data_IF_271210054903
#
_entry.id   IF_271210054903
#
_cell.length_a   1.000
_cell.length_b   1.000
_cell.length_c   1.000
_cell.angle_alpha   90.00
_cell.angle_beta   90.00
_cell.angle_gamma   90.00
#
_symmetry.space_group_name_H-M   'P 1'
#
loop_
_entity.id
_entity.type
_entity.pdbx_description
1 polymer ?
#
# COMPACT_ATOMS: atom_id res chain seq x y z
N UNK A 1 4.72 -4.63 -0.36
CA UNK A 1 4.29 -6.16 0.82
C UNK A 1 5.73 -6.82 1.24
N UNK A 2 6.40 -7.69 0.08
CA UNK A 2 7.26 -8.74 0.38
C UNK A 2 8.60 -7.48 0.69
N UNK A 3 8.79 -6.87 0.24
CA UNK A 3 10.31 -5.84 0.85
C UNK A 3 9.82 -5.46 1.60
N UNK A 4 8.77 -5.13 2.29
CA UNK A 4 8.78 -4.13 3.51
C UNK A 4 9.14 -5.34 4.97
N UNK A 5 8.15 -6.93 4.39
CA UNK A 5 8.46 -8.22 5.28
C UNK A 5 10.12 -8.30 5.20
N UNK A 6 10.99 -8.32 4.54
CA UNK A 6 12.25 -8.92 3.94
C UNK A 6 13.16 -8.41 5.50
N UNK A 7 12.77 -7.44 5.62
CA UNK A 7 13.47 -6.64 6.79
C UNK A 7 13.44 -7.45 8.25
N UNK A 8 12.59 -8.62 8.35
CA UNK A 8 12.38 -9.23 9.29
C UNK A 8 12.40 -10.56 8.61
N UNK A 9 12.24 -11.27 7.68
CA UNK A 9 11.89 -12.34 7.55
C UNK A 9 13.31 -12.46 6.28
N UNK A 10 13.84 -13.01 6.82
CA UNK A 10 15.56 -12.70 6.24
C UNK A 10 15.54 -13.56 4.21
N UNK A 11 14.37 -14.42 4.62
CA UNK A 11 14.68 -15.72 3.24
C UNK A 11 13.21 -14.73 2.20
N UNK A 12 12.33 -14.12 2.87
CA UNK A 12 11.41 -12.86 1.35
C UNK A 12 11.97 -12.82 0.07
N UNK A 13 13.56 -11.99 0.51
CA UNK A 13 14.19 -11.86 -0.86
C UNK A 13 15.10 -11.51 -0.58
N UNK A 14 16.02 -13.21 -1.21
CA UNK A 14 17.14 -13.50 -1.13
C UNK A 14 17.99 -12.32 -2.09
N UNK A 15 18.97 -12.15 -1.31
CA UNK A 15 20.21 -11.35 -1.75
C UNK A 15 19.85 -9.88 -1.68
N UNK A 16 18.60 -9.19 -1.29
CA UNK A 16 17.88 -7.98 -1.63
C UNK A 16 18.79 -6.95 0.03
N UNK A 17 19.50 -6.06 -0.39
CA UNK A 17 20.41 -5.12 0.03
C UNK A 17 19.74 -3.63 0.26
N UNK A 18 19.38 -3.52 1.24
CA UNK A 18 18.93 -1.96 1.55
C UNK A 18 20.14 -1.21 1.98
N UNK A 19 20.60 0.17 1.51
CA UNK A 19 21.78 1.12 2.52
C UNK A 19 21.27 2.22 2.39
N UNK A 20 20.97 3.19 3.61
CA UNK A 20 21.52 4.03 4.05
C UNK A 20 22.36 4.66 3.28
N UNK A 21 22.41 5.60 2.44
CA UNK A 21 23.47 6.77 2.40
C UNK A 21 23.22 7.74 2.56
N UNK A 22 24.57 8.05 3.29
CA UNK A 22 25.16 9.16 4.02
C UNK A 22 23.77 10.51 3.90
N UNK A 23 22.74 11.10 4.68
CA UNK A 23 21.92 11.76 5.16
C UNK A 23 20.77 11.51 4.35
N UNK A 24 20.08 10.28 4.50
CA UNK A 24 18.35 10.41 4.54
C UNK A 24 17.78 10.16 3.09
N UNK A 25 18.98 9.87 2.22
CA UNK A 25 18.32 8.89 1.04
C UNK A 25 18.55 7.47 0.97
N UNK A 26 17.33 6.67 1.43
CA UNK A 26 17.49 5.03 0.80
C UNK A 26 17.56 4.97 -0.63
N UNK A 27 18.45 4.65 -0.87
CA UNK A 27 18.72 3.69 -2.28
C UNK A 27 19.05 2.52 -2.07
N UNK A 28 18.16 1.57 -2.75
CA UNK A 28 17.98 0.17 -2.86
C UNK A 28 18.91 0.04 -4.31
N UNK A 29 20.00 -0.50 -4.31
CA UNK A 29 20.52 -1.00 -5.33
C UNK A 29 21.01 -2.67 -5.67
N UNK A 30 20.52 -2.82 -6.71
CA UNK A 30 20.69 -4.04 -7.00
C UNK A 30 18.98 -4.65 -7.11
N UNK A 31 18.07 -4.08 -6.82
CA UNK A 31 16.22 -4.14 -6.76
C UNK A 31 16.01 -4.94 -8.20
N UNK A 32 16.62 -4.53 -9.24
CA UNK A 32 16.20 -5.30 -10.38
C UNK A 32 15.81 -6.40 -10.19
N UNK A 33 17.13 -7.01 -10.41
CA UNK A 33 16.99 -8.72 -10.64
C UNK A 33 16.61 -9.74 -9.05
N UNK A 34 16.35 -8.97 -7.90
CA UNK A 34 15.74 -9.52 -6.77
C UNK A 34 14.57 -9.31 -7.18
N UNK A 35 13.82 -8.26 -7.42
CA UNK A 35 12.70 -8.11 -7.16
C UNK A 35 12.18 -8.74 -8.62
N UNK A 36 12.54 -8.57 -9.41
CA UNK A 36 12.31 -9.63 -10.98
C UNK A 36 12.11 -10.87 -10.39
N UNK A 37 13.14 -11.37 -9.52
CA UNK A 37 13.43 -13.10 -9.27
C UNK A 37 12.06 -13.16 -7.98
N UNK A 38 11.72 -12.74 -7.35
CA UNK A 38 10.56 -12.27 -6.65
C UNK A 38 9.13 -12.72 -7.77
N UNK A 39 8.86 -11.47 -8.30
CA UNK A 39 7.78 -11.14 -9.41
C UNK A 39 7.88 -12.31 -10.13
N UNK A 40 8.76 -13.20 -10.66
CA UNK A 40 8.45 -14.03 -11.44
C UNK A 40 8.41 -15.59 -11.00
N UNK A 41 8.29 -15.71 -9.52
CA UNK A 41 7.92 -16.42 -8.98
C UNK A 41 6.26 -16.31 -8.59
N UNK A 42 5.81 -15.21 -7.96
CA UNK A 42 4.73 -14.77 -7.62
C UNK A 42 3.85 -15.03 -8.83
N UNK A 43 4.03 -14.43 -9.91
CA UNK A 43 3.18 -14.16 -10.65
C UNK A 43 2.53 -15.64 -11.18
N UNK A 44 3.19 -16.59 -11.09
CA UNK A 44 2.55 -17.88 -11.53
C UNK A 44 1.81 -18.44 -10.17
N UNK A 45 2.21 -18.20 -9.03
CA UNK A 45 1.17 -18.67 -8.25
C UNK A 45 0.12 -17.84 -7.67
N UNK A 46 0.03 -16.60 -8.14
CA UNK A 46 -1.25 -15.61 -8.11
C UNK A 46 -2.18 -15.88 -9.05
N UNK A 47 -1.44 -16.62 -10.14
CA UNK A 47 -2.11 -16.97 -11.57
C UNK A 47 -2.63 -16.20 -12.64
N UNK A 48 -1.16 -14.94 -12.27
CA UNK A 48 -1.53 -13.00 -13.24
C UNK A 48 -1.49 -13.86 -14.80
N UNK A 49 -2.57 -13.23 -15.07
CA UNK A 49 -3.26 -12.83 -16.77
C UNK A 49 -3.20 -14.57 -17.33
N UNK A 50 -3.55 -15.72 -16.16
CA UNK A 50 -3.66 -16.82 -16.35
C UNK A 50 -5.77 -16.42 -16.34
N UNK A 51 -6.16 -16.85 -17.89
CA UNK A 51 -7.56 -16.73 -18.71
C UNK A 51 -8.20 -15.22 -18.36
N UNK A 52 -7.43 -14.44 -17.46
CA UNK A 52 -7.98 -12.99 -17.17
C UNK A 52 -6.69 -12.16 -17.55
N UNK A 53 -7.01 -11.00 -17.62
CA UNK A 53 -5.78 -9.81 -17.22
C UNK A 53 -5.37 -9.20 -15.54
N UNK A 54 -3.91 -9.03 -15.62
CA UNK A 54 -3.85 -8.88 -13.96
C UNK A 54 -3.78 -9.93 -13.15
N UNK A 55 -3.87 -9.54 -12.25
CA UNK A 55 -4.08 -10.88 -10.98
C UNK A 55 -5.68 -10.64 -9.85
N UNK A 56 -6.52 -12.06 -9.69
CA UNK A 56 -7.69 -11.90 -9.15
C UNK A 56 -7.35 -11.51 -7.51
N UNK A 57 -8.17 -10.94 -6.72
CA UNK A 57 -7.96 -10.89 -5.09
C UNK A 57 -7.90 -12.32 -4.80
N UNK A 58 -8.34 -13.40 -5.03
CA UNK A 58 -8.39 -14.61 -4.52
C UNK A 58 -6.60 -15.21 -4.84
N UNK A 59 -6.35 -14.82 -6.26
CA UNK A 59 -5.04 -15.16 -6.99
C UNK A 59 -4.10 -14.53 -5.89
N UNK A 60 -4.09 -13.18 -5.68
CA UNK A 60 -2.82 -12.69 -4.76
C UNK A 60 -3.55 -13.20 -3.15
N UNK A 61 -4.24 -13.48 -2.68
CA UNK A 61 -3.99 -14.09 -1.48
C UNK A 61 -3.49 -15.80 -1.60
N UNK A 62 -4.15 -16.25 -2.66
CA UNK A 62 -3.28 -17.85 -2.59
C UNK A 62 -1.91 -17.66 -2.94
N UNK A 63 -1.40 -16.70 -3.74
CA UNK A 63 0.04 -16.75 -4.17
C UNK A 63 0.63 -15.99 -3.39
N UNK A 64 0.36 -15.23 -2.34
CA UNK A 64 1.12 -14.64 -1.42
C UNK A 64 1.53 -15.76 -0.41
N UNK A 65 0.10 -16.47 -0.28
CA UNK A 65 0.55 -17.81 1.05
C UNK A 65 1.31 -18.72 0.38
N UNK A 66 1.20 -19.12 -0.43
CA UNK A 66 1.90 -20.21 -0.91
C UNK A 66 3.67 -19.58 -1.17
N UNK A 67 4.17 -18.63 -1.41
CA UNK A 67 5.34 -17.49 -1.48
C UNK A 67 5.65 -17.64 -0.47
N UNK A 68 5.11 -17.27 1.06
CA UNK A 68 5.71 -17.31 2.25
C UNK A 68 5.93 -18.39 2.95
N UNK A 69 4.95 -19.63 2.84
CA UNK A 69 5.14 -21.25 2.93
C UNK A 69 6.63 -21.41 2.32
N UNK A 70 6.57 -20.96 1.36
CA UNK A 70 8.20 -21.62 0.31
C UNK A 70 9.09 -21.04 1.18
N UNK A 71 8.75 -19.96 0.97
CA UNK A 71 10.15 -19.28 2.44
C UNK A 71 9.98 -19.49 3.80
N UNK A 72 9.45 -20.42 4.45
CA UNK A 72 9.37 -20.52 5.66
C UNK A 72 8.47 -19.90 6.67
N UNK A 73 7.71 -19.09 6.18
CA UNK A 73 6.98 -17.84 6.75
C UNK A 73 5.19 -18.05 6.66
N UNK A 74 4.59 -17.90 7.78
CA UNK A 74 3.19 -17.53 7.69
C UNK A 74 2.36 -16.64 6.60
N UNK A 75 1.53 -16.55 6.46
CA UNK A 75 0.95 -15.56 5.90
C UNK A 75 -0.49 -15.37 6.44
N UNK A 76 -1.16 -13.83 6.91
CA UNK A 76 -2.49 -14.07 7.47
C UNK A 76 -2.71 -12.41 6.55
N UNK A 77 -4.15 -12.44 6.45
CA UNK A 77 -4.49 -11.48 6.00
C UNK A 77 -6.16 -10.85 6.74
N UNK A 78 -6.36 -9.54 7.27
CA UNK A 78 -7.99 -9.16 7.84
C UNK A 78 -7.78 -8.46 6.91
N UNK A 79 -9.76 -8.43 6.69
CA UNK A 79 -9.87 -7.45 6.09
C UNK A 79 -10.57 -5.99 6.84
N UNK A 80 -10.16 -5.28 6.50
CA UNK A 80 -10.08 -3.75 6.99
C UNK A 80 -11.15 -2.95 6.39
N UNK A 81 -12.13 -3.74 5.50
CA UNK A 81 -14.11 -2.74 5.55
C UNK A 81 -14.69 -3.02 6.53
N UNK A 82 -15.43 -1.92 6.54
CA UNK A 82 -16.94 -2.13 6.97
C UNK A 82 -18.12 -1.95 6.16
N UNK A 83 -18.58 -3.09 6.13
CA UNK A 83 -19.38 -2.66 4.23
C UNK A 83 -18.54 -2.68 3.44
N UNK A 84 -19.21 -1.81 2.26
CA UNK A 84 -18.12 -1.05 0.94
C UNK A 84 -16.95 -0.04 1.49
N UNK A 85 -16.88 0.22 2.47
CA UNK A 85 -16.35 1.43 3.04
C UNK A 85 -14.90 1.18 3.79
N UNK A 86 -13.58 1.88 3.32
CA UNK A 86 -12.68 1.51 4.79
C UNK A 86 -12.96 2.07 5.84
N UNK A 87 -12.66 1.11 6.29
CA UNK A 87 -12.73 1.04 7.85
C UNK A 87 -11.12 1.91 8.34
N UNK A 88 -11.33 3.07 8.45
CA UNK A 88 -10.23 3.88 8.58
C UNK A 88 -9.56 3.81 9.89
N UNK A 89 -10.30 3.80 10.86
CA UNK A 89 -9.57 3.35 12.23
C UNK A 89 -9.02 1.83 12.46
N UNK A 90 -9.04 0.85 11.76
CA UNK A 90 -8.97 -0.59 11.66
C UNK A 90 -7.35 -0.09 10.68
N UNK A 91 -7.28 0.45 9.75
CA UNK A 91 -6.23 1.22 8.69
C UNK A 91 -5.03 1.61 10.03
N UNK A 92 -5.53 2.57 10.45
CA UNK A 92 -4.85 3.10 11.28
C UNK A 92 -4.26 2.02 12.74
N UNK A 93 -4.89 1.39 13.05
CA UNK A 93 -4.52 0.39 14.32
C UNK A 93 -3.55 -0.68 13.41
N UNK A 94 -3.83 -1.11 12.04
CA UNK A 94 -2.57 -1.97 11.33
C UNK A 94 -1.40 -1.50 11.02
N UNK A 95 -1.55 -0.03 10.79
CA UNK A 95 -0.04 0.32 10.34
C UNK A 95 0.32 0.78 11.68
N UNK A 96 -0.08 0.98 12.77
CA UNK A 96 0.34 1.40 13.91
C UNK A 96 0.62 0.18 14.22
N UNK A 97 0.32 -0.90 13.98
CA UNK A 97 1.02 -1.98 14.54
C UNK A 97 2.23 -2.47 13.51
N UNK A 98 2.41 -1.35 12.88
CA UNK A 98 3.82 -2.11 11.74
C UNK A 98 3.21 -2.85 10.32
N UNK A 99 1.53 -3.22 10.57
CA UNK A 99 1.39 -4.25 9.48
C UNK A 99 1.23 -3.54 7.96
N UNK A 100 1.28 -3.37 6.79
CA UNK A 100 1.01 -2.52 5.92
C UNK A 100 -0.09 -3.27 5.37
N UNK A 101 -1.40 -2.32 4.57
CA UNK A 101 -2.07 -2.65 4.07
C UNK A 101 -2.12 -2.71 2.83
N UNK A 102 -2.92 -3.65 1.91
CA UNK A 102 -3.01 -3.81 0.38
C UNK A 102 -4.25 -3.00 0.33
N UNK A 103 -4.63 -2.10 -0.29
CA UNK A 103 -5.90 -1.71 -1.54
C UNK A 103 -6.11 -1.83 -2.56
N UNK A 104 -7.14 -2.42 -3.32
CA UNK A 104 -7.78 -3.11 -4.28
C UNK A 104 -8.61 -2.37 -4.84
N UNK A 105 -8.19 -1.16 -5.94
CA UNK A 105 -8.85 -0.40 -6.60
C UNK A 105 -9.76 -1.30 -7.62
N UNK A 106 -10.97 -1.53 -7.60
CA UNK A 106 -11.86 -1.87 -9.28
C UNK A 106 -11.79 -0.61 -10.00
N UNK A 107 -12.14 0.60 -9.86
CA UNK A 107 -12.35 1.36 -10.96
C UNK A 107 -11.35 2.35 -11.01
N UNK A 108 -11.50 3.61 -10.04
CA UNK A 108 -10.72 4.71 -10.13
C UNK A 108 -10.53 4.80 -8.57
N UNK A 109 -9.13 5.92 -8.16
CA UNK A 109 -9.04 6.05 -6.97
C UNK A 109 -8.02 7.58 -7.78
N UNK A 110 -8.23 8.76 -6.18
CA UNK A 110 -7.62 9.99 -5.95
C UNK A 110 -6.50 9.63 -5.73
N UNK A 111 -5.06 9.99 -5.90
CA UNK A 111 -3.95 10.01 -5.52
C UNK A 111 -3.27 11.03 -5.57
N UNK A 112 -3.56 12.08 -4.34
CA UNK A 112 -3.35 13.32 -4.14
C UNK A 112 -1.62 13.42 -3.71
N UNK A 113 -1.05 13.77 -4.54
CA UNK A 113 0.40 14.04 -4.21
C UNK A 113 0.10 15.39 -3.34
N UNK A 114 0.53 15.68 -2.13
CA UNK A 114 0.39 16.93 -0.60
C UNK A 114 1.48 17.73 -0.90
N UNK A 115 2.36 18.40 -1.21
CA UNK A 115 3.59 19.13 -0.48
C UNK A 115 3.32 20.05 0.77
N UNK A 116 4.29 20.92 0.87
CA UNK A 116 3.86 21.80 1.92
C UNK A 116 4.96 23.26 1.71
N UNK A 117 4.24 24.19 1.34
CA UNK A 117 4.31 25.37 0.69
C UNK A 117 3.67 26.32 1.79
N UNK A 118 4.81 27.52 2.08
CA UNK A 118 4.28 28.51 3.17
C UNK A 118 3.59 28.23 4.48
N UNK A 119 4.15 26.97 4.98
CA UNK A 119 3.21 26.29 5.97
C UNK A 119 1.81 25.86 5.99
N UNK A 120 1.46 25.62 4.66
CA UNK A 120 0.19 25.67 4.21
C UNK A 120 0.29 24.53 3.30
N UNK A 121 -0.21 23.03 3.49
CA UNK A 121 -0.64 22.17 2.70
C UNK A 121 -1.53 21.91 1.47
N UNK A 122 -0.83 21.78 0.50
CA UNK A 122 -1.35 22.20 -0.97
C UNK A 122 -1.32 20.70 -1.93
N UNK A 123 -2.43 20.62 -2.32
CA UNK A 123 -2.28 19.39 -3.23
C UNK A 123 -1.77 20.24 -4.37
N UNK A 124 -0.47 19.19 -4.76
CA UNK A 124 0.34 19.65 -6.32
C UNK A 124 -0.09 18.93 -7.56
N UNK A 125 -0.56 17.57 -7.24
CA UNK A 125 -1.23 16.89 -8.35
C UNK A 125 -1.76 16.09 -7.53
N UNK A 126 -3.02 15.36 -8.42
CA UNK A 126 -4.12 14.60 -8.02
C UNK A 126 -4.22 13.45 -9.55
N UNK A 127 -4.25 12.21 -9.56
CA UNK A 127 -4.31 11.75 -10.53
C UNK A 127 -5.02 10.20 -10.21
N UNK A 128 -5.96 9.68 -11.60
CA UNK A 128 -6.67 8.85 -11.34
C UNK A 128 -5.78 7.32 -11.41
N UNK A 129 -5.66 6.40 -10.77
CA UNK A 129 -5.86 4.76 -10.76
C UNK A 129 -6.77 4.29 -11.22
N UNK A 130 -6.47 2.95 -12.00
CA UNK A 130 -7.91 2.19 -12.66
C UNK A 130 -7.32 0.68 -12.06
N UNK A 131 -8.19 -0.05 -11.83
CA UNK A 131 -7.95 -1.98 -11.49
C UNK A 131 -6.52 -2.09 -10.90
N UNK A 132 -6.22 -0.95 -9.91
CA UNK A 132 -4.64 -1.40 -9.55
C UNK A 132 -4.45 -1.66 -7.79
N UNK A 133 -3.54 -2.13 -6.94
CA UNK A 133 -3.41 -2.58 -5.92
C UNK A 133 -2.12 -1.50 -5.33
N UNK A 134 -2.76 -0.95 -4.34
CA UNK A 134 -1.50 0.32 -3.20
C UNK A 134 -0.82 -0.08 -2.50
N UNK A 135 -0.21 -0.05 -1.76
CA UNK A 135 0.38 -0.22 -0.67
C UNK A 135 0.08 1.00 0.76
N UNK A 136 -0.69 0.88 1.86
CA UNK A 136 -0.60 1.69 2.66
C UNK A 136 0.37 1.77 3.81
N UNK A 137 1.02 2.63 3.90
CA UNK A 137 2.10 2.40 4.96
C UNK A 137 1.81 3.64 6.04
N UNK A 138 0.85 4.64 5.78
CA UNK A 138 0.51 5.64 7.41
C UNK A 138 -0.99 6.01 6.66
N UNK A 139 -0.89 7.15 7.37
CA UNK A 139 -2.35 7.77 7.39
C UNK A 139 -1.92 9.29 7.95
N UNK A 140 -3.25 10.02 7.42
CA UNK A 140 -3.43 11.62 7.67
C UNK A 140 -4.60 11.82 8.29
N UNK A 141 -5.23 13.02 8.92
CA UNK A 141 -6.38 12.77 9.25
C UNK A 141 -6.20 14.81 9.36
N UNK A 142 -6.85 15.68 8.41
CA UNK A 142 -7.27 17.25 8.55
C UNK A 142 -8.25 17.07 9.32
N UNK A 143 -8.31 18.21 10.56
CA UNK A 143 -9.26 18.66 10.79
C UNK A 143 -9.42 19.75 10.80
N UNK A 144 -10.52 20.30 10.41
CA UNK A 144 -11.00 22.28 10.19
C UNK A 144 -11.63 22.42 11.19
N UNK A 145 -11.45 23.55 11.99
CA UNK A 145 -12.25 24.22 12.61
C UNK A 145 -12.64 25.81 12.19
N UNK A 146 -13.75 26.08 12.37
CA UNK A 146 -14.64 27.57 12.53
C UNK A 146 -13.88 28.96 13.57
N UNK A 147 -14.11 29.67 13.33
CA UNK A 147 -13.59 30.84 14.35
C UNK A 147 -14.01 30.25 15.82
N UNK A 148 -15.11 29.80 16.30
CA UNK A 148 -15.42 28.87 17.44
C UNK A 148 -14.64 28.11 18.12
N UNK A 149 -13.62 27.27 17.22
CA UNK A 149 -13.18 25.86 18.04
C UNK A 149 -13.78 24.93 17.61
N UNK A 150 -15.29 25.09 16.68
CA UNK A 150 -15.93 23.74 16.56
C UNK A 150 -15.08 22.96 15.02
N UNK A 151 -15.06 21.64 15.19
CA UNK A 151 -15.23 20.97 13.86
C UNK A 151 -15.92 20.75 12.73
N UNK A 152 -15.55 21.84 11.52
CA UNK A 152 -16.58 21.99 10.29
C UNK A 152 -16.47 21.26 9.49
N UNK A 153 -14.93 20.31 9.14
CA UNK A 153 -15.00 19.19 8.58
C UNK A 153 -13.97 18.24 8.67
N UNK A 154 -13.66 17.20 7.95
CA UNK A 154 -12.73 16.22 8.32
C UNK A 154 -12.35 15.06 7.43
N UNK A 155 -11.60 15.23 7.15
CA UNK A 155 -10.35 14.38 5.78
C UNK A 155 -9.50 13.27 6.37
N UNK A 156 -9.92 11.98 5.97
CA UNK A 156 -9.03 11.08 5.95
C UNK A 156 -8.27 10.39 4.89
N UNK A 157 -6.85 9.92 5.22
CA UNK A 157 -6.08 10.01 4.32
C UNK A 157 -5.36 8.91 4.32
N UNK A 158 -4.96 7.69 3.45
CA UNK A 158 -4.27 6.63 3.83
C UNK A 158 -2.92 6.84 2.96
N UNK A 159 -1.79 7.03 3.03
CA UNK A 159 -0.76 7.39 2.90
C UNK A 159 -0.01 6.10 2.11
N UNK A 160 0.08 6.00 1.17
CA UNK A 160 0.49 5.12 -0.01
C UNK A 160 1.48 4.94 -0.72
N UNK A 161 1.58 4.01 -0.98
CA UNK A 161 3.05 3.36 -1.77
C UNK A 161 2.14 3.33 -3.35
N UNK A 162 2.64 4.23 -4.36
CA UNK A 162 1.56 3.57 -5.42
C UNK A 162 1.91 2.46 -6.47
N UNK A 163 2.97 2.54 -6.37
CA UNK A 163 4.13 1.41 -7.28
C UNK A 163 3.95 1.95 -8.53
N UNK A 164 3.72 3.15 -9.19
CA UNK A 164 3.67 4.12 -10.33
C UNK A 164 5.36 4.81 -10.09
N UNK A 165 6.50 4.72 -10.87
CA UNK A 165 7.53 5.13 -11.28
C UNK A 165 7.30 6.60 -11.41
N UNK A 166 6.39 7.33 -11.76
CA UNK A 166 6.83 8.73 -11.54
C UNK A 166 5.65 9.23 -10.52
N UNK A 167 5.27 8.72 -9.38
CA UNK A 167 4.34 8.93 -8.18
C UNK A 167 4.34 7.90 -7.09
N UNK A 168 5.46 8.04 -6.23
CA UNK A 168 6.07 7.19 -5.39
C UNK A 168 5.35 7.47 -4.48
N UNK A 169 5.20 8.13 -2.91
CA UNK A 169 4.32 8.05 -2.17
C UNK A 169 2.79 9.52 -2.24
N UNK A 170 1.58 8.84 -2.56
CA UNK A 170 0.62 9.55 -2.53
C UNK A 170 -0.62 9.57 -1.33
N UNK A 171 -1.50 10.13 -1.27
CA UNK A 171 -2.70 10.49 -0.55
C UNK A 171 -3.39 9.93 -0.82
N UNK A 172 -4.72 8.55 -0.64
CA UNK A 172 -5.70 7.99 -0.87
C UNK A 172 -6.79 9.16 0.34
N UNK A 173 -7.40 9.94 -0.87
CA UNK A 173 -8.27 10.44 0.40
C UNK A 173 -9.57 9.42 0.12
N UNK A 174 -9.92 8.90 1.54
CA UNK A 174 -11.07 7.33 1.34
C UNK A 174 -12.36 8.32 1.35
N UNK A 175 -12.32 9.78 1.69
CA UNK A 175 -13.63 10.32 1.31
C UNK A 175 -14.16 10.28 -0.29
N UNK A 176 -13.26 10.37 -1.16
CA UNK A 176 -13.61 10.89 -2.32
C UNK A 176 -13.20 10.22 -3.35
N UNK A 177 -13.40 8.55 -2.58
CA UNK A 177 -12.94 7.55 -3.55
C UNK A 177 -14.26 6.72 -4.08
N UNK A 178 -13.81 6.68 -5.48
CA UNK A 178 -14.59 5.28 -6.32
C UNK A 178 -14.38 3.93 -5.83
N UNK A 179 -15.02 3.22 -6.74
CA UNK A 179 -15.16 1.98 -6.18
C UNK A 179 -13.87 0.79 -5.75
N UNK A 180 -13.96 0.99 -4.39
CA UNK A 180 -12.85 0.02 -3.78
C UNK A 180 -13.22 -1.43 -3.87
N UNK A 181 -12.41 -2.08 -4.06
CA UNK A 181 -13.00 -3.74 -4.35
C UNK A 181 -12.36 -4.79 -2.95
N UNK A 182 -11.40 -4.33 -2.02
CA UNK A 182 -10.85 -4.99 -0.71
C UNK A 182 -9.92 -3.41 0.00
N UNK A 183 -10.18 -3.65 0.97
CA UNK A 183 -8.77 -3.27 1.84
C UNK A 183 -8.18 -4.63 3.30
N UNK A 184 -6.89 -4.71 2.86
CA UNK A 184 -6.69 -5.78 4.12
C UNK A 184 -5.37 -5.14 4.67
N UNK A 185 -5.24 -5.77 5.85
CA UNK A 185 -3.79 -5.77 6.68
C UNK A 185 -3.25 -7.22 5.96
N UNK A 186 -2.11 -7.04 5.83
CA UNK A 186 -1.44 -8.31 5.38
C UNK A 186 0.07 -8.83 5.67
N UNK A 187 -0.03 -9.66 7.15
CA UNK A 187 1.12 -10.05 7.67
C UNK A 187 1.52 -11.04 7.57
N UNK A 188 3.37 -11.08 7.48
CA UNK A 188 4.28 -12.17 7.42
C UNK A 188 4.98 -12.64 8.42
N UNK A 189 4.99 -13.88 9.20
CA UNK A 189 5.84 -14.00 10.41
C UNK A 189 6.21 -14.84 10.23
#
# INVERSE_FOLDING_TARGET
>A
LIGYYDRFCENLMPNFKSYIQLGSIIRYKGMEEEVMAVLTQLGPLMGTNIGHEGTTFSGFQEGMKKYSEKCGYEYQSENLMSGNKINFEKCKESIDEGTPIAIFLSTYAYLDEIQKKDNTDTIVSAYYDVSHVVVGCGYRQDIYYNASGQVIAMREYIKVASGQSDHGICYLNINSIGDIDRVIAAKIS
#
